data_IF_711054462543
#
_entry.id   IF_711054462543
#
_cell.length_a   1.000
_cell.length_b   1.000
_cell.length_c   1.000
_cell.angle_alpha   90.00
_cell.angle_beta   90.00
_cell.angle_gamma   90.00
#
_symmetry.space_group_name_H-M   'P 1'
#
loop_
_entity.id
_entity.type
_entity.pdbx_description
1 polymer ?
#
# COMPACT_ATOMS: atom_id res chain seq x y z
N UNK A 1 -32.96 39.27 -30.98
CA UNK A 1 -33.17 39.47 -32.35
C UNK A 1 -31.89 39.70 -33.62
N UNK A 2 -30.74 39.62 -33.23
CA UNK A 2 -29.42 39.57 -33.98
C UNK A 2 -28.16 38.69 -33.46
N UNK A 3 -28.75 37.38 -34.22
CA UNK A 3 -27.75 36.23 -34.59
C UNK A 3 -28.00 34.86 -34.86
N UNK A 4 -28.40 35.24 -36.01
CA UNK A 4 -28.58 33.77 -36.93
C UNK A 4 -27.97 33.88 -38.33
N UNK A 5 -27.25 35.54 -38.98
CA UNK A 5 -26.28 35.43 -40.32
C UNK A 5 -24.96 35.32 -39.90
N UNK A 6 -24.36 34.32 -40.10
CA UNK A 6 -22.76 33.80 -40.53
C UNK A 6 -22.24 32.87 -40.37
N UNK A 7 -23.13 31.35 -40.62
CA UNK A 7 -22.75 30.28 -40.87
C UNK A 7 -22.88 29.94 -42.04
N UNK A 8 -22.52 30.40 -42.82
CA UNK A 8 -22.84 30.19 -44.44
C UNK A 8 -21.03 29.63 -45.13
N UNK A 9 -20.32 28.94 -44.69
CA UNK A 9 -19.28 28.66 -45.31
C UNK A 9 -18.89 27.04 -45.28
N UNK A 10 -19.58 26.03 -45.93
CA UNK A 10 -19.81 24.84 -46.18
C UNK A 10 -18.97 24.66 -46.49
N UNK A 11 -17.38 23.78 -46.36
CA UNK A 11 -17.01 23.16 -47.32
C UNK A 11 -17.15 22.04 -47.90
N UNK A 12 -17.36 22.38 -49.22
CA UNK A 12 -17.91 21.27 -49.97
C UNK A 12 -16.86 20.44 -49.85
N UNK A 13 -17.31 19.03 -49.37
CA UNK A 13 -16.46 17.66 -49.20
C UNK A 13 -16.82 16.70 -47.62
N UNK A 14 -17.30 17.48 -46.94
CA UNK A 14 -17.78 17.14 -45.53
C UNK A 14 -18.90 15.93 -45.80
N UNK A 15 -18.91 14.83 -45.47
CA UNK A 15 -20.02 13.93 -45.08
C UNK A 15 -20.89 14.44 -43.90
N UNK A 16 -22.38 14.45 -44.07
CA UNK A 16 -23.28 15.10 -42.95
C UNK A 16 -22.96 14.07 -41.42
N UNK A 17 -22.30 12.84 -41.13
CA UNK A 17 -21.57 12.33 -40.30
C UNK A 17 -20.30 13.03 -39.85
N UNK A 18 -19.77 13.48 -40.28
CA UNK A 18 -18.42 14.35 -40.10
C UNK A 18 -19.06 15.66 -39.55
N UNK A 19 -19.71 15.95 -40.03
CA UNK A 19 -20.11 17.27 -39.37
C UNK A 19 -20.87 17.48 -38.52
N UNK A 20 -21.85 16.40 -38.24
CA UNK A 20 -22.42 15.72 -36.79
C UNK A 20 -21.17 15.24 -35.69
N UNK A 21 -20.17 14.73 -36.24
CA UNK A 21 -19.09 14.29 -34.90
C UNK A 21 -18.18 15.22 -34.66
N UNK A 22 -18.28 16.44 -35.39
CA UNK A 22 -17.74 17.95 -35.12
C UNK A 22 -18.29 18.48 -34.24
N UNK A 23 -19.82 18.88 -34.63
CA UNK A 23 -20.54 19.68 -33.32
C UNK A 23 -20.88 18.88 -31.91
N UNK A 24 -20.98 17.54 -32.18
CA UNK A 24 -21.08 16.49 -30.77
C UNK A 24 -19.46 16.99 -30.08
N UNK A 25 -18.33 16.93 -31.12
CA UNK A 25 -17.19 16.66 -30.27
C UNK A 25 -17.28 18.38 -29.21
N UNK A 26 -17.62 19.73 -30.26
CA UNK A 26 -17.77 20.82 -29.55
C UNK A 26 -18.29 20.62 -28.82
N UNK A 27 -19.86 20.48 -29.05
CA UNK A 27 -20.40 20.60 -27.46
C UNK A 27 -19.90 20.18 -26.34
N UNK A 28 -19.50 18.71 -26.51
CA UNK A 28 -18.42 17.76 -25.36
C UNK A 28 -17.49 19.09 -24.78
N UNK A 29 -16.60 19.26 -25.80
CA UNK A 29 -15.60 20.24 -24.69
C UNK A 29 -15.83 21.39 -24.34
N UNK A 30 -16.49 21.87 -24.23
CA UNK A 30 -17.43 23.32 -23.75
C UNK A 30 -17.79 22.54 -22.59
N UNK A 31 -18.56 21.44 -22.63
CA UNK A 31 -18.65 21.92 -21.36
C UNK A 31 -18.22 21.10 -20.40
N UNK A 32 -17.07 20.12 -20.84
CA UNK A 32 -16.05 19.62 -20.21
C UNK A 32 -14.82 20.74 -19.76
N UNK A 33 -14.83 21.96 -20.40
CA UNK A 33 -14.00 23.33 -20.13
C UNK A 33 -14.89 23.92 -18.98
N UNK A 34 -15.79 24.02 -19.16
CA UNK A 34 -16.65 25.27 -18.07
C UNK A 34 -17.08 23.95 -17.05
N UNK A 35 -16.98 22.46 -16.96
CA UNK A 35 -16.82 21.69 -15.74
C UNK A 35 -15.44 22.26 -14.78
N UNK A 36 -14.28 22.15 -15.74
CA UNK A 36 -13.20 22.29 -15.26
C UNK A 36 -12.72 23.50 -14.50
N UNK A 37 -13.12 24.71 -14.92
CA UNK A 37 -13.24 25.78 -14.37
C UNK A 37 -13.74 26.08 -12.85
N UNK A 38 -14.77 25.55 -13.18
CA UNK A 38 -16.20 25.48 -11.98
C UNK A 38 -15.84 25.01 -10.85
N UNK A 39 -14.76 23.85 -11.09
CA UNK A 39 -13.88 22.26 -9.84
C UNK A 39 -12.65 23.74 -9.59
N UNK A 40 -12.01 23.97 -9.90
CA UNK A 40 -10.75 24.91 -10.21
C UNK A 40 -11.08 25.82 -9.06
N UNK A 41 -12.14 26.95 -9.62
CA UNK A 41 -12.52 27.85 -9.22
C UNK A 41 -12.62 27.24 -7.25
N UNK A 42 -13.51 25.98 -6.79
CA UNK A 42 -13.90 25.62 -5.83
C UNK A 42 -12.92 25.14 -5.13
N UNK A 43 -11.59 25.04 -5.36
CA UNK A 43 -10.38 24.36 -4.78
C UNK A 43 -9.70 25.71 -4.06
N UNK A 44 -9.54 25.27 -2.53
CA UNK A 44 -8.65 26.51 -2.06
C UNK A 44 -6.98 26.72 -2.39
N UNK A 45 -7.06 28.14 -2.16
CA UNK A 45 -5.48 28.47 -2.24
C UNK A 45 -4.18 27.05 -2.45
N UNK A 46 -4.42 26.87 -0.84
CA UNK A 46 -3.40 25.56 -0.52
C UNK A 46 -3.32 24.76 -1.25
N UNK A 47 -4.39 23.93 -1.89
CA UNK A 47 -4.96 22.82 -2.96
C UNK A 47 -4.19 23.30 -4.24
N UNK A 48 -4.83 24.31 -4.83
CA UNK A 48 -3.82 25.10 -5.94
C UNK A 48 -2.50 24.89 -6.29
N UNK A 49 -2.10 25.27 -5.14
CA UNK A 49 -0.38 25.71 -4.58
C UNK A 49 0.13 24.89 -5.05
N UNK A 50 -0.53 23.90 -4.11
CA UNK A 50 0.25 22.38 -4.23
C UNK A 50 -0.32 21.50 -5.52
N UNK A 51 -1.00 21.58 -6.31
CA UNK A 51 -0.91 21.01 -7.70
C UNK A 51 -0.28 21.50 -8.36
N UNK A 52 -0.21 22.99 -8.15
CA UNK A 52 0.41 23.40 -9.84
C UNK A 52 1.80 23.88 -9.12
N UNK A 53 2.77 23.37 -8.40
CA UNK A 53 3.83 22.65 -7.99
C UNK A 53 4.42 21.28 -8.57
N UNK A 54 3.38 20.62 -9.21
CA UNK A 54 3.59 19.44 -9.89
C UNK A 54 2.69 19.64 -11.29
N UNK A 55 1.73 20.25 -11.45
CA UNK A 55 1.15 20.19 -12.70
C UNK A 55 0.52 21.67 -12.95
N UNK A 56 0.82 22.07 -14.26
CA UNK A 56 0.11 23.30 -15.03
C UNK A 56 -1.43 23.00 -15.34
N UNK A 57 -2.18 23.35 -14.24
CA UNK A 57 -3.94 23.21 -13.87
C UNK A 57 -4.43 23.75 -14.99
N UNK A 58 -4.36 24.96 -15.28
CA UNK A 58 -4.73 25.79 -16.35
C UNK A 58 -4.60 24.51 -17.88
N UNK A 59 -3.74 23.72 -17.80
CA UNK A 59 -3.12 23.90 -19.33
C UNK A 59 -4.79 22.98 -19.78
N UNK A 60 -4.55 22.74 -21.10
CA UNK A 60 -5.47 22.05 -21.75
C UNK A 60 -5.20 20.16 -22.17
N UNK A 61 -3.71 20.09 -21.53
CA UNK A 61 -3.59 18.96 -21.10
C UNK A 61 -4.05 18.31 -19.78
N UNK A 62 -4.54 18.95 -18.71
CA UNK A 62 -5.00 18.82 -18.14
C UNK A 62 -6.90 18.36 -17.71
N UNK A 63 -6.98 17.22 -17.46
CA UNK A 63 -8.01 16.74 -17.08
C UNK A 63 -8.80 16.86 -15.84
N UNK A 64 -9.91 17.46 -15.60
CA UNK A 64 -10.43 17.35 -14.35
C UNK A 64 -11.83 16.35 -13.66
N UNK A 65 -11.94 15.62 -13.21
CA UNK A 65 -12.73 14.43 -13.07
C UNK A 65 -13.98 15.32 -12.08
N UNK A 66 -15.04 15.38 -12.47
CA UNK A 66 -16.03 15.57 -11.77
C UNK A 66 -16.85 15.06 -10.65
N UNK A 67 -16.44 13.30 -10.98
CA UNK A 67 -17.34 12.13 -10.13
C UNK A 67 -15.96 11.24 -10.15
N UNK A 68 -16.02 10.09 -9.27
CA UNK A 68 -15.09 8.97 -9.31
C UNK A 68 -15.86 7.99 -10.29
N UNK A 69 -16.42 8.19 -11.62
CA UNK A 69 -16.22 7.39 -12.98
C UNK A 69 -15.15 7.82 -13.80
N UNK A 70 -14.93 6.78 -14.55
CA UNK A 70 -14.00 6.86 -15.39
C UNK A 70 -14.70 6.66 -16.57
N UNK A 71 -15.01 7.93 -17.30
CA UNK A 71 -15.66 7.93 -18.51
C UNK A 71 -14.84 6.82 -19.48
N UNK A 72 -15.68 6.31 -20.55
CA UNK A 72 -15.12 5.55 -21.91
C UNK A 72 -14.09 6.36 -23.01
N UNK A 73 -14.43 7.36 -22.91
CA UNK A 73 -13.98 8.58 -23.53
C UNK A 73 -12.36 8.82 -23.29
N UNK A 74 -12.05 8.81 -21.90
CA UNK A 74 -10.98 9.42 -21.54
C UNK A 74 -9.96 9.02 -22.20
N UNK A 75 -9.21 9.31 -23.13
CA UNK A 75 -7.72 9.08 -23.87
C UNK A 75 -8.26 9.25 -25.46
N UNK A 76 -9.48 9.14 -25.94
CA UNK A 76 -9.73 9.16 -27.34
C UNK A 76 -9.86 10.74 -28.02
N UNK A 77 -8.74 11.05 -28.89
CA UNK A 77 -8.84 12.23 -29.28
C UNK A 77 -8.31 13.31 -28.50
N UNK A 78 -7.88 13.76 -27.36
CA UNK A 78 -7.27 14.82 -26.87
C UNK A 78 -5.79 14.03 -26.19
N UNK A 79 -4.62 15.38 -26.51
CA UNK A 79 -3.60 14.91 -26.09
C UNK A 79 -3.24 14.92 -24.28
N UNK A 80 -4.31 14.08 -23.37
CA UNK A 80 -4.25 13.94 -21.86
C UNK A 80 -2.86 13.47 -21.27
N UNK A 81 -2.22 14.82 -20.73
CA UNK A 81 -0.60 14.39 -20.22
C UNK A 81 -1.16 14.08 -18.39
N UNK A 82 -1.83 14.67 -18.19
CA UNK A 82 -2.58 14.71 -16.75
C UNK A 82 -4.35 14.77 -16.35
N UNK A 83 -4.50 13.85 -15.35
CA UNK A 83 -5.62 13.77 -14.93
C UNK A 83 -5.73 14.15 -13.21
N UNK A 84 -6.72 15.10 -12.80
CA UNK A 84 -7.24 15.52 -11.57
C UNK A 84 -8.36 15.06 -10.83
N UNK A 85 -8.36 14.20 -10.16
CA UNK A 85 -9.48 14.25 -9.24
C UNK A 85 -9.75 14.48 -7.50
N UNK A 86 -10.46 15.39 -7.63
CA UNK A 86 -10.92 16.22 -6.45
C UNK A 86 -11.62 15.38 -5.40
N UNK A 87 -12.47 14.47 -5.69
CA UNK A 87 -13.42 13.73 -5.11
C UNK A 87 -12.23 12.39 -4.39
N UNK A 88 -13.11 12.08 -3.55
CA UNK A 88 -12.43 11.53 -2.25
C UNK A 88 -12.66 9.71 -3.01
N UNK A 89 -11.33 9.34 -2.57
CA UNK A 89 -10.97 8.00 -3.33
C UNK A 89 -11.61 7.16 -2.62
N UNK A 90 -11.97 7.53 -1.01
CA UNK A 90 -12.99 6.45 -0.43
C UNK A 90 -13.85 5.87 -1.18
N UNK A 91 -14.40 7.04 -2.14
CA UNK A 91 -16.04 6.74 -2.73
C UNK A 91 -16.01 5.82 -3.80
N UNK A 92 -14.62 5.38 -4.31
CA UNK A 92 -14.63 4.75 -4.79
C UNK A 92 -14.99 2.98 -4.63
N UNK A 93 -15.65 1.91 -5.43
CA UNK A 93 -16.29 0.90 -4.72
C UNK A 93 -14.93 -0.34 -5.07
N UNK A 94 -14.56 -0.09 -6.15
CA UNK A 94 -13.47 -1.23 -7.07
C UNK A 94 -11.75 -0.11 -7.49
N UNK A 95 -11.42 0.43 -6.09
CA UNK A 95 -9.92 1.53 -6.07
C UNK A 95 -8.98 0.83 -7.17
N UNK A 96 -8.64 -0.63 -6.96
CA UNK A 96 -7.76 -0.90 -8.14
C UNK A 96 -8.32 -0.97 -9.63
N UNK A 97 -9.59 -1.50 -9.83
CA UNK A 97 -9.78 -1.12 -11.49
C UNK A 97 -10.12 0.39 -11.55
N UNK A 98 -10.58 1.07 -10.92
CA UNK A 98 -10.38 2.81 -10.57
C UNK A 98 -8.97 3.28 -11.31
N UNK A 99 -7.99 2.57 -10.30
CA UNK A 99 -6.71 3.11 -10.61
C UNK A 99 -6.13 2.69 -11.88
N UNK A 100 -6.66 1.31 -12.11
CA UNK A 100 -6.00 0.06 -13.62
C UNK A 100 -6.56 1.10 -14.96
N UNK A 101 -7.97 1.92 -14.23
CA UNK A 101 -8.57 2.93 -15.58
C UNK A 101 -7.92 3.94 -15.91
N UNK A 102 -7.45 4.43 -14.89
CA UNK A 102 -6.58 5.76 -14.80
C UNK A 102 -5.08 5.53 -15.41
N UNK A 103 -4.94 4.50 -15.10
CA UNK A 103 -3.38 4.37 -15.95
C UNK A 103 -3.44 3.99 -17.27
N UNK A 104 -4.47 3.05 -17.59
CA UNK A 104 -4.58 3.08 -19.26
C UNK A 104 -5.17 4.30 -19.90
N UNK A 105 -5.59 5.28 -19.19
CA UNK A 105 -6.16 6.83 -19.87
C UNK A 105 -4.82 7.50 -19.73
N UNK A 106 -3.71 7.12 -18.96
CA UNK A 106 -2.86 8.23 -19.18
C UNK A 106 -1.35 8.17 -19.93
N UNK A 107 -1.16 8.79 -20.55
CA UNK A 107 0.06 8.21 -21.37
C UNK A 107 0.87 8.02 -20.36
N UNK A 108 2.63 7.58 -20.80
CA UNK A 108 3.91 7.23 -20.10
C UNK A 108 4.19 8.20 -19.34
N UNK A 109 4.41 8.21 -18.40
CA UNK A 109 5.02 9.57 -17.30
C UNK A 109 4.05 10.53 -17.19
N UNK A 110 2.60 10.13 -17.54
CA UNK A 110 1.06 11.02 -16.96
C UNK A 110 0.80 10.94 -15.90
N UNK A 111 0.39 12.22 -15.38
CA UNK A 111 0.20 12.57 -14.00
C UNK A 111 -0.95 12.21 -13.58
N UNK A 112 -1.47 11.88 -12.40
CA UNK A 112 -2.20 11.49 -11.56
C UNK A 112 -2.18 12.29 -10.42
N UNK A 113 -3.05 13.03 -9.76
CA UNK A 113 -3.57 13.64 -8.97
C UNK A 113 -5.07 13.14 -7.90
N UNK A 114 -4.83 13.07 -7.04
CA UNK A 114 -5.85 11.96 -6.15
C UNK A 114 -5.70 12.78 -4.68
N UNK A 115 -7.23 12.44 -4.18
CA UNK A 115 -7.14 12.48 -2.64
C UNK A 115 -7.94 11.81 -1.85
N UNK A 116 -7.76 11.52 -0.84
CA UNK A 116 -8.20 10.75 0.47
C UNK A 116 -8.30 11.01 1.62
N UNK A 117 -9.56 10.85 2.08
CA UNK A 117 -9.67 11.41 3.80
C UNK A 117 -8.91 10.46 4.64
N UNK A 118 -7.84 10.01 5.21
CA UNK A 118 -7.23 9.16 5.72
C UNK A 118 -8.02 8.16 6.89
N UNK A 119 -7.82 7.41 7.33
CA UNK A 119 -8.45 7.09 8.91
C UNK A 119 -8.37 7.98 9.86
N UNK A 120 -6.65 8.52 10.25
CA UNK A 120 -6.26 9.17 11.01
C UNK A 120 -7.17 10.72 10.82
N UNK A 121 -7.12 10.99 9.85
CA UNK A 121 -8.10 12.58 9.53
C UNK A 121 -9.37 12.54 10.07
N UNK A 122 -9.96 11.37 10.11
CA UNK A 122 -11.79 10.82 10.19
C UNK A 122 -11.37 10.92 11.78
N UNK A 123 -10.35 10.50 12.57
CA UNK A 123 -10.48 10.29 13.66
C UNK A 123 -10.32 11.97 14.43
N UNK A 124 -9.18 12.51 13.73
CA UNK A 124 -9.12 13.53 14.30
C UNK A 124 -10.04 14.51 13.90
N UNK A 125 -10.90 14.86 13.12
CA UNK A 125 -12.35 15.50 12.58
C UNK A 125 -13.48 15.03 13.58
N UNK A 126 -13.33 14.32 13.83
CA UNK A 126 -14.71 13.62 14.74
C UNK A 126 -14.24 13.69 16.49
N UNK A 127 -13.06 13.58 16.35
CA UNK A 127 -12.77 14.64 18.43
C UNK A 127 -12.20 15.89 18.19
N UNK A 128 -12.59 16.69 17.05
CA UNK A 128 -12.42 18.37 17.35
C UNK A 128 -13.73 18.68 17.98
N UNK A 129 -14.83 17.97 17.75
CA UNK A 129 -16.58 18.61 17.72
C UNK A 129 -16.90 17.86 19.45
N UNK A 130 -16.89 17.07 19.53
CA UNK A 130 -17.38 16.36 20.93
C UNK A 130 -16.73 15.59 22.04
N UNK A 131 -17.49 15.64 23.25
CA UNK A 131 -16.84 14.88 24.22
C UNK A 131 -16.06 13.74 23.91
N UNK A 132 -15.59 13.29 24.83
CA UNK A 132 -14.18 12.54 24.43
C UNK A 132 -14.63 11.18 24.22
N UNK A 133 -15.50 10.99 25.38
CA UNK A 133 -16.35 9.05 25.88
C UNK A 133 -16.71 8.96 24.53
N UNK A 134 -17.71 9.90 23.88
CA UNK A 134 -19.21 9.60 22.72
C UNK A 134 -18.05 9.61 21.53
N UNK A 135 -17.06 10.07 21.26
CA UNK A 135 -16.08 10.29 20.15
C UNK A 135 -15.77 8.92 20.17
N UNK A 136 -15.23 7.88 21.07
CA UNK A 136 -14.89 6.82 21.24
C UNK A 136 -15.61 5.63 20.29
N UNK A 137 -16.81 5.92 21.41
CA UNK A 137 -17.54 4.59 20.98
C UNK A 137 -18.48 5.12 19.36
N UNK A 138 -18.19 6.29 18.83
CA UNK A 138 -18.82 6.50 17.68
C UNK A 138 -17.67 6.13 16.59
N UNK A 139 -16.36 6.39 17.44
CA UNK A 139 -15.23 5.68 16.67
C UNK A 139 -15.08 4.74 16.05
N UNK A 140 -15.15 3.56 17.30
CA UNK A 140 -15.58 2.37 17.75
C UNK A 140 -16.22 1.96 16.37
N UNK A 141 -17.67 2.11 16.54
CA UNK A 141 -19.01 1.34 15.58
C UNK A 141 -18.46 1.47 14.09
N UNK A 142 -17.57 3.04 13.79
CA UNK A 142 -18.01 3.57 12.56
C UNK A 142 -16.44 3.00 11.83
N UNK A 143 -15.37 2.25 12.71
CA UNK A 143 -14.25 1.67 12.54
C UNK A 143 -14.88 0.69 12.10
N UNK A 144 -15.62 -0.87 13.06
CA UNK A 144 -16.05 -1.67 12.78
C UNK A 144 -17.00 -2.05 11.35
N UNK A 145 -18.14 -1.26 10.97
CA UNK A 145 -18.22 -0.69 9.54
C UNK A 145 -17.91 -0.28 8.84
N UNK A 146 -17.14 0.44 8.48
CA UNK A 146 -16.06 0.64 7.38
C UNK A 146 -14.82 0.27 7.33
N UNK A 147 -14.29 -0.59 8.29
CA UNK A 147 -13.09 -0.99 8.45
C UNK A 147 -12.82 -2.62 8.64
N UNK A 148 -14.09 -3.14 8.95
CA UNK A 148 -14.27 -4.53 9.50
C UNK A 148 -14.92 -5.34 8.40
N UNK A 149 -16.34 -5.11 8.64
CA UNK A 149 -17.54 -5.25 7.58
C UNK A 149 -17.08 -6.03 6.12
N UNK A 150 -16.58 -4.55 5.20
CA UNK A 150 -15.97 -5.03 3.99
C UNK A 150 -15.30 -6.29 3.58
N UNK A 151 -14.38 -6.73 4.77
CA UNK A 151 -13.40 -7.73 5.03
C UNK A 151 -14.23 -9.33 5.14
N UNK A 152 -15.13 -9.14 6.15
CA UNK A 152 -15.84 -10.73 6.65
C UNK A 152 -16.87 -11.25 5.65
N UNK A 153 -16.67 -12.07 5.52
CA UNK A 153 -17.39 -12.46 3.81
C UNK A 153 -18.89 -12.57 4.54
N UNK A 154 -19.19 -12.70 5.44
CA UNK A 154 -20.45 -12.87 5.64
C UNK A 154 -21.75 -11.28 5.69
N UNK A 155 -20.87 -10.09 6.35
CA UNK A 155 -20.93 -9.28 6.32
C UNK A 155 -20.50 -8.06 5.13
N UNK A 156 -20.17 -8.40 4.05
CA UNK A 156 -19.32 -7.67 3.03
C UNK A 156 -20.88 -7.70 2.27
N UNK A 157 -22.08 -8.60 1.78
CA UNK A 157 -22.76 -8.19 1.34
C UNK A 157 -23.51 -6.70 1.83
N UNK A 158 -24.24 -6.95 2.82
CA UNK A 158 -24.77 -6.41 4.03
C UNK A 158 -23.87 -4.64 3.64
N UNK A 159 -22.69 -5.07 3.43
CA UNK A 159 -21.97 -3.56 3.45
C UNK A 159 -22.27 -2.80 2.47
N UNK A 160 -21.93 -3.49 1.39
CA UNK A 160 -22.15 -3.18 0.42
C UNK A 160 -23.88 -2.71 -0.09
N UNK A 161 -24.42 -3.24 0.60
CA UNK A 161 -25.88 -3.30 0.12
C UNK A 161 -26.53 -1.60 0.76
N UNK A 162 -25.71 -1.61 2.11
CA UNK A 162 -25.83 -0.34 2.53
C UNK A 162 -25.19 0.80 2.22
N UNK A 163 -23.92 1.02 2.08
CA UNK A 163 -22.92 1.95 1.77
C UNK A 163 -22.91 2.25 0.36
N UNK A 164 -23.31 1.46 -0.80
CA UNK A 164 -23.14 1.30 -1.96
C UNK A 164 -21.47 1.55 -2.47
N UNK A 165 -20.41 1.25 -1.97
CA UNK A 165 -19.25 0.80 -1.56
C UNK A 165 -18.52 2.38 -1.54
N UNK A 166 -19.12 3.45 -1.00
CA UNK A 166 -18.82 4.34 -0.08
C UNK A 166 -18.51 4.91 0.51
N UNK A 167 -17.67 5.54 1.51
CA UNK A 167 -17.04 6.10 2.50
C UNK A 167 -15.95 4.66 3.20
N UNK A 168 -15.35 4.65 2.30
CA UNK A 168 -14.40 3.54 3.11
C UNK A 168 -13.03 4.01 3.66
N UNK A 169 -12.72 3.54 4.96
CA UNK A 169 -12.14 3.84 5.78
C UNK A 169 -10.86 3.09 5.35
N UNK A 170 -9.75 3.90 5.01
CA UNK A 170 -8.33 3.70 4.15
C UNK A 170 -7.41 4.31 4.83
N UNK A 171 -6.22 3.75 5.03
CA UNK A 171 -4.98 4.11 5.47
C UNK A 171 -4.19 4.57 4.58
N UNK A 172 -3.49 5.88 4.91
CA UNK A 172 -2.45 6.20 3.55
C UNK A 172 -1.50 5.17 2.91
N UNK A 173 -0.54 4.52 3.64
CA UNK A 173 -0.46 2.65 3.67
C UNK A 173 -0.63 1.91 2.03
N UNK A 174 -1.96 2.05 3.04
CA UNK A 174 -2.97 1.34 1.89
C UNK A 174 -3.39 2.15 0.46
N UNK A 175 -3.45 2.95 0.50
CA UNK A 175 -3.70 3.83 -0.67
C UNK A 175 -2.91 4.13 -1.75
N UNK A 176 -1.41 4.12 -0.65
CA UNK A 176 -0.14 4.66 -1.54
C UNK A 176 0.37 3.30 -1.97
N UNK A 177 -0.09 2.37 -1.39
CA UNK A 177 0.45 0.95 -1.67
C UNK A 177 -0.29 0.09 -3.12
N UNK A 178 -1.88 0.73 -3.30
CA UNK A 178 -2.54 0.61 -4.30
C UNK A 178 -2.48 1.29 -5.33
N UNK A 179 -1.57 2.36 -4.96
CA UNK A 179 -1.00 2.75 -6.62
C UNK A 179 -0.17 2.77 -7.15
N UNK A 180 1.18 2.12 -6.21
CA UNK A 180 1.76 1.65 -6.65
C UNK A 180 1.44 0.03 -7.48
N UNK A 181 1.42 -0.91 -6.94
CA UNK A 181 0.07 -1.92 -7.22
C UNK A 181 0.02 -1.62 -8.69
N UNK A 182 -0.58 -0.56 -8.74
CA UNK A 182 -1.54 0.21 -10.34
C UNK A 182 -0.24 0.56 -11.33
N UNK A 183 1.20 0.07 -11.23
CA UNK A 183 1.68 0.68 -12.26
C UNK A 183 2.39 2.10 -12.06
N UNK A 184 2.21 3.01 -10.60
CA UNK A 184 2.48 4.41 -10.53
C UNK A 184 3.90 4.58 -9.78
N UNK A 185 4.24 5.18 -9.76
CA UNK A 185 5.30 5.53 -9.00
C UNK A 185 4.56 6.97 -8.19
N UNK A 186 5.04 6.95 -6.93
CA UNK A 186 4.69 8.16 -6.13
C UNK A 186 5.82 9.21 -5.98
N UNK A 187 4.92 10.44 -6.55
CA UNK A 187 6.06 11.61 -6.29
C UNK A 187 6.34 12.53 -5.10
N UNK A 188 4.73 12.67 -4.97
CA UNK A 188 4.59 13.29 -3.50
C UNK A 188 3.05 13.20 -2.82
N UNK A 189 3.20 13.12 -1.76
CA UNK A 189 1.63 13.27 -0.64
C UNK A 189 1.72 14.63 0.35
N UNK A 190 0.63 14.94 0.42
CA UNK A 190 0.56 16.35 1.38
C UNK A 190 -0.97 15.95 2.30
N UNK A 191 -0.83 16.43 3.37
CA UNK A 191 -2.03 16.62 4.20
C UNK A 191 -2.41 18.14 4.22
N UNK A 192 -3.65 18.31 3.29
CA UNK A 192 -4.18 19.46 3.31
C UNK A 192 -5.69 19.65 4.14
N UNK A 193 -6.04 20.56 4.86
CA UNK A 193 -7.50 20.44 5.18
C UNK A 193 -8.08 19.35 5.57
N UNK A 194 -7.49 18.27 6.02
CA UNK A 194 -7.95 17.09 6.74
C UNK A 194 -8.10 16.10 5.32
N UNK A 195 -7.30 16.60 4.23
CA UNK A 195 -7.75 15.53 3.21
C UNK A 195 -6.40 15.18 2.90
N UNK A 196 -5.71 13.78 2.59
CA UNK A 196 -4.74 13.77 1.47
C UNK A 196 -4.24 14.10 0.19
N UNK A 197 -3.87 14.51 -0.28
CA UNK A 197 -3.95 14.89 -1.33
C UNK A 197 -2.31 13.71 -2.08
N UNK A 198 -2.38 13.07 -2.92
CA UNK A 198 -1.49 12.55 -3.28
C UNK A 198 -1.01 12.87 -5.05
N UNK A 199 0.39 12.95 -5.25
CA UNK A 199 0.46 12.91 -7.41
C UNK A 199 1.50 11.82 -7.92
N UNK A 200 1.09 11.48 -8.45
CA UNK A 200 1.53 9.80 -9.02
C UNK A 200 2.00 9.82 -10.79
N UNK A 201 2.62 9.47 -10.81
CA UNK A 201 3.21 8.96 -12.01
C UNK A 201 3.24 7.71 -12.47
N UNK A 202 2.57 7.81 -14.04
CA UNK A 202 2.52 6.41 -14.81
C UNK A 202 4.06 6.07 -15.21
N UNK A 203 4.33 4.81 -14.40
CA UNK A 203 5.53 4.20 -14.94
C UNK A 203 5.73 2.78 -15.58
N UNK A 204 4.51 1.84 -15.52
CA UNK A 204 4.57 1.18 -15.84
C UNK A 204 2.46 0.34 -16.33
N UNK A 205 2.52 -0.54 -17.56
CA UNK A 205 1.70 -0.93 -17.55
C UNK A 205 1.04 -2.23 -16.27
N UNK A 206 -0.33 -2.31 -16.38
CA UNK A 206 -0.43 -3.48 -15.32
C UNK A 206 -1.37 -4.50 -15.75
N UNK A 207 -0.70 -6.02 -16.11
CA UNK A 207 -1.32 -6.44 -16.61
C UNK A 207 -1.93 -7.88 -15.93
N UNK A 208 -1.56 -7.50 -14.28
CA UNK A 208 -2.02 -8.68 -13.09
C UNK A 208 -2.21 -7.71 -11.68
N UNK A 209 -2.96 -7.66 -11.05
CA UNK A 209 -2.69 -7.74 -9.32
C UNK A 209 -3.07 -8.49 -8.80
N UNK A 210 -2.45 -8.70 -8.04
CA UNK A 210 -2.37 -9.81 -6.40
C UNK A 210 -3.06 -9.10 -5.52
N UNK A 211 -4.91 -9.78 -5.33
CA UNK A 211 -5.42 -9.46 -4.21
C UNK A 211 -4.29 -9.72 -2.79
N UNK A 212 -4.08 -8.78 -1.84
CA UNK A 212 -3.22 -8.98 -1.08
C UNK A 212 -4.87 -9.43 0.41
N UNK A 213 -4.01 -10.70 0.91
CA UNK A 213 -5.26 -11.01 2.25
C UNK A 213 -5.28 -9.93 2.87
N UNK A 214 -6.49 -9.69 3.45
CA UNK A 214 -6.87 -8.63 4.71
C UNK A 214 -6.51 -9.95 5.99
N UNK A 215 -6.52 -10.98 5.86
CA UNK A 215 -6.74 -11.82 7.21
C UNK A 215 -5.34 -11.30 8.56
N UNK A 216 -6.03 -10.97 9.61
CA UNK A 216 -4.67 -11.01 10.32
C UNK A 216 -4.18 -11.39 10.78
N UNK A 217 -3.94 -12.84 10.76
CA UNK A 217 -3.24 -14.35 10.22
C UNK A 217 -2.92 -14.48 8.78
N UNK A 218 -1.68 -14.41 8.61
CA UNK A 218 -1.46 -14.82 7.46
C UNK A 218 0.13 -15.90 7.36
N UNK A 219 -0.12 -16.74 6.07
CA UNK A 219 1.09 -17.63 5.75
C UNK A 219 2.05 -17.42 4.73
N UNK A 220 3.61 -17.50 5.30
CA UNK A 220 4.79 -16.68 4.23
C UNK A 220 5.23 -18.37 3.71
N UNK A 221 5.93 -18.15 2.11
CA UNK A 221 6.08 -19.18 1.64
C UNK A 221 7.46 -19.01 2.16
N UNK A 222 8.51 -19.67 2.64
CA UNK A 222 9.72 -19.99 3.05
C UNK A 222 10.55 -21.13 2.97
N UNK A 223 11.76 -21.19 2.49
CA UNK A 223 12.65 -22.22 2.44
C UNK A 223 12.53 -23.11 4.23
N UNK A 224 12.42 -24.68 4.27
CA UNK A 224 12.60 -25.65 5.33
C UNK A 224 14.01 -26.19 5.08
N UNK A 225 13.93 -27.40 5.61
CA UNK A 225 14.39 -28.69 5.61
C UNK A 225 14.48 -29.50 4.24
N UNK A 226 15.57 -29.57 3.90
CA UNK A 226 16.01 -29.94 2.76
C UNK A 226 15.30 -29.50 1.60
N UNK A 227 15.32 -28.03 1.35
CA UNK A 227 15.08 -27.31 0.78
C UNK A 227 13.68 -26.79 0.15
N UNK A 228 12.45 -28.10 0.75
CA UNK A 228 11.27 -27.93 1.00
C UNK A 228 10.71 -26.47 1.51
N UNK A 229 9.71 -26.10 0.73
CA UNK A 229 8.93 -24.86 0.63
C UNK A 229 7.46 -25.05 2.02
N UNK A 230 7.74 -24.09 2.86
CA UNK A 230 7.32 -24.68 4.34
C UNK A 230 6.12 -23.20 4.62
N UNK A 231 4.76 -23.16 4.57
CA UNK A 231 3.97 -22.00 5.23
C UNK A 231 4.23 -21.53 6.77
N UNK A 232 4.93 -20.80 6.93
CA UNK A 232 5.51 -20.09 8.26
C UNK A 232 4.06 -18.69 8.32
N UNK A 233 3.55 -18.75 9.66
CA UNK A 233 2.53 -18.33 9.93
C UNK A 233 3.00 -17.07 10.94
N UNK A 234 2.14 -15.73 10.54
CA UNK A 234 2.64 -14.53 11.37
C UNK A 234 1.18 -13.56 11.13
N UNK A 235 1.06 -12.84 12.52
CA UNK A 235 0.44 -11.87 12.32
C UNK A 235 0.79 -10.80 11.48
N UNK A 236 -0.68 -10.29 10.95
CA UNK A 236 -0.19 -8.82 9.97
C UNK A 236 -0.39 -8.01 11.15
N UNK A 237 1.32 -7.11 10.86
CA UNK A 237 1.71 -6.04 11.61
C UNK A 237 1.68 -4.67 10.73
N UNK A 238 1.58 -4.67 9.36
CA UNK A 238 1.36 -3.65 8.64
C UNK A 238 0.25 -3.36 7.57
N UNK A 239 -0.24 -2.20 7.03
CA UNK A 239 -1.26 -2.12 6.15
C UNK A 239 -1.11 -2.81 5.30
N UNK A 240 -2.53 -3.48 4.77
CA UNK A 240 -2.76 -4.18 3.30
C UNK A 240 -1.78 -3.29 2.08
N UNK A 241 -0.88 -4.06 0.93
CA UNK A 241 -0.76 -3.16 0.07
C UNK A 241 0.57 -2.12 0.32
N UNK A 242 1.21 -2.72 1.64
CA UNK A 242 2.34 -1.60 1.97
C UNK A 242 3.57 -2.45 1.93
N UNK A 243 3.62 -3.73 1.21
CA UNK A 243 4.69 -4.49 0.70
C UNK A 243 5.52 -3.45 -0.18
N UNK A 244 4.47 -3.03 -1.19
CA UNK A 244 5.17 -2.03 -2.32
C UNK A 244 5.62 -0.73 -1.78
N UNK A 245 5.43 -0.30 -0.58
CA UNK A 245 5.73 1.10 -0.18
C UNK A 245 7.24 1.09 0.35
N UNK A 246 7.92 -0.32 0.47
CA UNK A 246 9.19 -0.23 1.02
C UNK A 246 9.96 0.41 0.21
N UNK A 247 10.82 0.65 -1.09
CA UNK A 247 12.08 1.85 -1.12
C UNK A 247 11.36 2.98 -0.88
N UNK A 248 9.92 3.21 -1.37
CA UNK A 248 9.43 4.54 -1.06
C UNK A 248 9.40 5.09 0.04
N UNK A 249 9.48 3.91 1.37
CA UNK A 249 9.91 4.85 2.70
C UNK A 249 10.71 4.66 2.98
N UNK A 250 12.06 4.05 2.64
CA UNK A 250 13.52 3.88 2.93
C UNK A 250 13.63 5.19 2.19
N UNK A 251 13.59 5.58 0.98
CA UNK A 251 13.79 7.32 0.63
C UNK A 251 13.44 8.36 1.51
N UNK A 252 11.90 8.07 1.52
CA UNK A 252 11.46 9.24 2.74
C UNK A 252 12.01 9.17 4.03
N UNK A 253 12.56 8.39 4.52
CA UNK A 253 12.60 8.24 6.01
C UNK A 253 14.02 7.83 6.16
N UNK A 254 14.60 6.85 5.10
CA UNK A 254 16.18 6.74 5.65
C UNK A 254 16.18 5.52 6.25
N UNK A 255 16.92 5.18 6.95
CA UNK A 255 16.93 3.71 8.27
C UNK A 255 17.28 4.54 9.51
N UNK A 256 16.72 3.39 10.24
CA UNK A 256 17.04 3.77 12.00
C UNK A 256 18.13 3.13 12.23
N UNK A 257 18.56 3.29 13.71
CA UNK A 257 19.63 2.85 14.46
C UNK A 257 20.35 1.58 14.11
N UNK A 258 19.14 0.81 13.64
CA UNK A 258 18.96 -0.82 13.98
C UNK A 258 18.98 -1.44 12.04
N UNK A 259 18.92 -0.56 11.23
CA UNK A 259 18.88 -0.94 9.60
C UNK A 259 17.47 -1.11 9.52
N UNK A 260 16.42 -0.65 9.78
CA UNK A 260 15.43 -0.95 9.39
C UNK A 260 14.59 0.88 9.08
N UNK A 261 13.67 0.82 8.09
CA UNK A 261 13.09 1.59 7.69
C UNK A 261 12.81 2.86 8.53
N UNK A 262 12.66 4.33 8.59
CA UNK A 262 12.74 4.94 9.75
C UNK A 262 11.23 5.26 9.54
N UNK A 263 10.59 6.22 10.97
CA UNK A 263 9.17 6.59 11.00
C UNK A 263 8.24 5.87 9.76
N UNK A 264 8.26 4.01 9.92
CA UNK A 264 7.78 3.60 8.65
C UNK A 264 6.13 3.31 9.39
N UNK A 265 5.09 4.45 8.12
CA UNK A 265 3.67 4.94 8.38
C UNK A 265 3.13 3.17 7.86
N UNK A 266 3.88 2.09 7.35
CA UNK A 266 3.24 1.05 7.05
C UNK A 266 2.65 -0.05 8.24
N UNK A 267 3.37 0.37 9.41
CA UNK A 267 3.13 -0.89 10.56
C UNK A 267 1.63 -0.02 11.25
N UNK A 268 1.03 -0.82 11.44
CA UNK A 268 -0.25 -0.51 12.09
C UNK A 268 0.13 -0.09 13.73
N UNK A 269 -0.38 0.75 14.53
CA UNK A 269 -0.13 1.22 16.04
C UNK A 269 0.25 -0.28 16.59
N UNK A 270 -0.83 -1.33 16.89
CA UNK A 270 -0.86 -2.63 17.40
C UNK A 270 0.60 -3.40 16.85
N UNK A 271 0.87 -2.99 15.11
CA UNK A 271 1.80 -4.07 14.89
C UNK A 271 3.39 -3.44 15.32
N UNK A 272 2.87 -2.11 15.76
CA UNK A 272 4.42 -1.67 16.14
C UNK A 272 4.74 -2.74 17.58
N UNK A 273 3.82 -2.27 18.68
CA UNK A 273 3.54 -3.33 19.66
C UNK A 273 3.56 -4.57 19.34
N UNK A 274 3.23 -5.61 18.51
CA UNK A 274 3.36 -6.96 18.36
C UNK A 274 5.33 -7.40 18.16
N UNK A 275 5.66 -6.69 17.14
CA UNK A 275 6.73 -6.77 16.86
C UNK A 275 7.73 -6.27 17.77
N UNK A 276 7.76 -5.41 18.42
CA UNK A 276 8.53 -4.97 19.93
C UNK A 276 8.42 -6.09 20.64
N UNK A 277 7.78 -6.85 20.92
CA UNK A 277 7.15 -8.16 21.76
C UNK A 277 7.08 -9.42 21.46
N UNK A 278 7.35 -9.28 20.36
CA UNK A 278 7.57 -10.49 19.34
C UNK A 278 6.59 -11.26 19.50
N UNK A 279 5.20 -10.75 19.49
CA UNK A 279 4.31 -11.26 19.58
C UNK A 279 3.42 -11.72 18.16
N UNK A 280 3.90 -11.30 16.59
CA UNK A 280 3.65 -11.20 15.76
C UNK A 280 4.04 -12.20 15.28
N UNK A 281 5.11 -12.92 15.98
CA UNK A 281 5.79 -14.21 15.31
C UNK A 281 5.42 -15.31 16.42
N UNK A 282 4.34 -15.11 17.16
CA UNK A 282 3.20 -16.51 18.19
C UNK A 282 3.22 -17.43 17.10
N UNK A 283 2.15 -17.27 16.00
CA UNK A 283 1.29 -18.02 15.13
C UNK A 283 2.36 -19.18 14.73
N UNK A 284 3.50 -18.76 14.72
CA UNK A 284 5.10 -20.24 14.22
C UNK A 284 4.92 -20.85 15.07
N UNK A 285 4.20 -21.50 16.36
CA UNK A 285 4.44 -22.27 17.48
C UNK A 285 3.61 -23.37 16.47
N UNK A 286 2.33 -22.82 15.96
CA UNK A 286 2.01 -24.30 15.02
C UNK A 286 2.50 -24.46 13.71
N UNK A 287 3.54 -24.05 13.43
CA UNK A 287 5.11 -24.69 12.69
C UNK A 287 5.48 -25.44 13.43
N UNK A 288 6.20 -25.30 14.49
CA UNK A 288 6.28 -26.11 15.61
C UNK A 288 5.61 -27.61 15.91
N UNK A 289 4.81 -27.23 16.37
CA UNK A 289 4.10 -28.39 16.64
C UNK A 289 3.40 -29.34 15.42
N UNK A 290 3.32 -28.71 13.91
CA UNK A 290 3.25 -29.32 12.84
C UNK A 290 4.76 -30.15 12.49
N UNK A 291 5.77 -29.62 13.09
CA UNK A 291 7.27 -30.59 12.72
C UNK A 291 7.97 -29.60 11.87
N UNK A 292 7.64 -28.44 11.13
CA UNK A 292 8.20 -27.89 10.21
C UNK A 292 9.30 -26.51 11.12
N UNK A 293 9.04 -26.54 12.07
CA UNK A 293 10.09 -25.82 12.42
C UNK A 293 10.40 -26.06 13.48
N UNK A 294 11.97 -25.66 14.42
CA UNK A 294 12.00 -25.59 15.70
C UNK A 294 11.63 -24.67 16.88
N UNK A 295 11.79 -24.70 17.72
CA UNK A 295 11.99 -22.93 18.88
C UNK A 295 13.05 -22.22 18.69
N UNK A 296 14.05 -22.91 18.18
CA UNK A 296 15.40 -22.10 17.99
C UNK A 296 16.29 -22.84 16.56
N UNK A 297 16.42 -21.96 15.90
CA UNK A 297 17.07 -22.67 14.35
C UNK A 297 17.21 -21.36 13.59
N UNK A 298 17.83 -21.39 12.08
CA UNK A 298 18.22 -20.85 11.80
C UNK A 298 16.73 -19.93 10.89
N UNK A 299 16.77 -18.37 10.62
CA UNK A 299 15.59 -17.77 10.81
C UNK A 299 14.82 -18.25 8.90
N UNK A 300 13.46 -18.55 8.94
CA UNK A 300 13.10 -18.90 7.44
C UNK A 300 12.89 -17.91 6.92
N UNK A 301 13.84 -18.08 5.22
CA UNK A 301 13.48 -17.43 4.55
C UNK A 301 12.98 -17.78 3.20
N UNK A 302 12.62 -16.52 2.46
CA UNK A 302 12.06 -16.54 1.16
C UNK A 302 13.24 -16.91 0.29
N UNK A 303 12.42 -17.66 -0.82
CA UNK A 303 13.30 -18.55 -1.84
C UNK A 303 13.96 -17.51 -2.73
N UNK A 304 14.09 -16.11 -2.88
CA UNK A 304 15.31 -14.63 -3.26
C UNK A 304 16.11 -14.39 -2.49
N UNK A 305 15.58 -14.48 -0.94
CA UNK A 305 17.01 -14.43 0.28
C UNK A 305 17.85 -15.53 0.19
N UNK A 306 16.89 -16.71 0.03
CA UNK A 306 18.12 -18.09 0.35
C UNK A 306 18.76 -18.16 -0.65
N UNK A 307 18.90 -17.54 -2.22
CA UNK A 307 19.54 -17.66 -2.95
C UNK A 307 20.07 -16.94 -3.23
N UNK A 308 20.29 -15.39 -2.66
CA UNK A 308 21.31 -14.35 -2.38
C UNK A 308 22.33 -14.73 -1.32
N UNK A 309 22.63 -16.19 -0.51
CA UNK A 309 23.51 -16.58 0.53
C UNK A 309 24.57 -16.95 -0.30
N UNK A 310 25.64 -17.10 0.26
CA UNK A 310 26.79 -17.96 -0.30
C UNK A 310 26.63 -19.27 -0.14
N UNK A 311 27.03 -20.00 -1.20
CA UNK A 311 26.56 -21.76 -1.69
C UNK A 311 26.55 -22.54 -0.39
N UNK A 312 27.49 -22.14 0.26
CA UNK A 312 28.18 -23.33 1.40
C UNK A 312 26.81 -23.41 2.52
N UNK A 313 26.87 -21.68 2.61
CA UNK A 313 25.74 -21.65 3.62
C UNK A 313 24.34 -22.51 3.60
N UNK A 314 23.96 -22.23 2.19
CA UNK A 314 22.74 -22.76 1.61
C UNK A 314 22.83 -24.16 2.09
N UNK A 315 23.66 -24.60 1.68
CA UNK A 315 23.97 -26.36 1.84
C UNK A 315 23.57 -26.58 3.38
N UNK A 316 24.53 -26.06 3.89
CA UNK A 316 24.17 -26.26 5.13
C UNK A 316 22.90 -25.95 6.11
N UNK A 317 21.83 -24.51 5.45
CA UNK A 317 20.80 -24.65 6.11
C UNK A 317 19.74 -25.75 5.97
N UNK A 318 19.97 -25.95 4.76
CA UNK A 318 18.44 -26.91 4.35
C UNK A 318 18.87 -28.15 5.10
N UNK A 319 20.07 -28.84 5.66
CA UNK A 319 19.86 -30.18 6.75
C UNK A 319 19.46 -29.66 7.71
N UNK A 320 18.70 -28.36 8.39
CA UNK A 320 18.31 -28.17 9.57
C UNK A 320 16.72 -27.80 9.29
N UNK A 321 16.14 -27.97 10.39
CA UNK A 321 14.78 -26.98 10.52
C UNK A 321 15.08 -25.42 11.04
N UNK A 322 13.87 -25.20 10.25
CA UNK A 322 14.38 -23.22 10.70
C UNK A 322 13.48 -23.05 11.90
N UNK A 323 14.37 -21.88 12.52
CA UNK A 323 13.67 -21.79 13.81
C UNK A 323 13.22 -20.46 13.80
N UNK A 324 12.14 -20.33 15.21
CA UNK A 324 11.45 -18.89 15.32
C UNK A 324 12.60 -18.48 16.11
N UNK A 325 13.33 -18.55 16.70
CA UNK A 325 14.46 -17.92 17.71
C UNK A 325 15.58 -17.64 16.62
N UNK A 326 16.23 -17.12 15.89
CA UNK A 326 17.50 -17.08 15.41
C UNK A 326 18.58 -17.09 16.04
N UNK A 327 19.87 -17.63 15.52
CA UNK A 327 20.95 -17.44 16.33
C UNK A 327 21.64 -16.35 16.62
N UNK A 328 21.33 -15.25 15.49
CA UNK A 328 21.79 -13.58 15.88
C UNK A 328 21.30 -13.44 17.75
N UNK A 329 20.24 -13.38 17.69
CA UNK A 329 19.45 -13.10 18.52
C UNK A 329 20.21 -13.67 20.21
N UNK A 330 20.66 -14.69 19.83
CA UNK A 330 21.19 -15.41 21.23
C UNK A 330 22.86 -14.69 21.60
N UNK A 331 23.23 -14.52 20.18
CA UNK A 331 24.60 -14.15 20.31
C UNK A 331 25.02 -12.75 19.90
N UNK A 332 23.77 -12.05 19.61
CA UNK A 332 24.01 -10.39 19.70
C UNK A 332 24.37 -9.91 18.79
N UNK A 333 24.52 -10.61 17.37
CA UNK A 333 24.87 -9.73 16.01
C UNK A 333 24.00 -9.70 15.36
N UNK A 334 23.00 -8.82 15.44
CA UNK A 334 22.01 -8.15 14.41
C UNK A 334 22.46 -7.82 13.14
N UNK A 335 23.48 -6.98 12.72
CA UNK A 335 24.13 -6.81 11.39
C UNK A 335 24.02 -8.47 10.29
N UNK A 336 23.83 -7.62 9.14
CA UNK A 336 23.72 -8.34 8.20
C UNK A 336 24.39 -9.76 8.09
N UNK A 337 25.96 -9.40 7.83
CA UNK A 337 26.90 -10.33 8.06
C UNK A 337 27.50 -10.86 9.35
N UNK A 338 27.50 -10.12 9.97
CA UNK A 338 27.38 -11.15 11.61
C UNK A 338 25.95 -11.93 12.01
N UNK A 339 24.77 -11.79 11.00
CA UNK A 339 24.06 -12.79 11.17
C UNK A 339 24.04 -14.19 10.56
N UNK A 340 24.91 -13.99 8.99
CA UNK A 340 25.61 -14.65 9.11
C UNK A 340 26.72 -15.65 9.44
N UNK A 341 27.21 -15.21 10.29
CA UNK A 341 28.41 -15.80 11.11
C UNK A 341 27.83 -16.38 12.09
N UNK A 342 26.63 -15.57 12.72
CA UNK A 342 25.78 -16.49 14.02
C UNK A 342 25.32 -17.43 13.49
N UNK A 343 25.05 -17.76 12.35
CA UNK A 343 24.35 -18.71 11.80
C UNK A 343 24.97 -19.82 11.38
N UNK A 344 26.26 -19.73 10.94
CA UNK A 344 27.39 -20.32 10.75
C UNK A 344 28.16 -21.15 12.04
N UNK A 345 27.83 -20.49 12.88
CA UNK A 345 28.60 -21.19 14.58
C UNK A 345 27.43 -21.87 14.88
N UNK A 346 26.38 -21.32 14.91
CA UNK A 346 25.46 -22.22 15.51
C UNK A 346 24.97 -23.32 14.43
N UNK A 347 25.15 -23.41 13.34
CA UNK A 347 24.93 -24.63 12.49
C UNK A 347 26.04 -26.00 13.10
N UNK A 348 27.35 -25.42 13.21
CA UNK A 348 28.33 -26.37 13.07
C UNK A 348 28.35 -26.36 14.51
N UNK A 349 27.67 -25.56 15.37
CA UNK A 349 27.40 -26.44 17.48
C UNK A 349 26.44 -27.23 17.37
N UNK A 350 25.60 -27.33 16.58
CA UNK A 350 24.01 -27.63 16.17
C UNK A 350 24.35 -29.26 15.41
N UNK A 351 25.27 -29.69 14.67
CA UNK A 351 25.74 -30.56 13.64
C UNK A 351 26.30 -31.29 15.10
N UNK A 352 26.92 -30.69 16.15
CA UNK A 352 27.83 -31.73 17.16
C UNK A 352 27.18 -31.68 18.10
N UNK A 353 26.08 -30.94 18.76
CA UNK A 353 25.30 -31.49 19.81
C UNK A 353 24.10 -31.06 19.88
N UNK A 354 22.65 -31.38 18.87
CA UNK A 354 21.76 -30.90 18.55
C UNK A 354 20.98 -30.52 20.12
N UNK A 355 20.64 -31.14 21.02
CA UNK A 355 19.97 -30.61 22.15
C UNK A 355 20.43 -29.53 22.93
N UNK A 356 21.39 -29.71 22.72
CA UNK A 356 21.95 -28.77 23.88
C UNK A 356 22.52 -27.90 23.56
N UNK A 357 23.16 -27.59 22.06
CA UNK A 357 23.14 -26.52 21.33
C UNK A 357 21.81 -25.76 21.14
N UNK A 358 20.28 -26.09 21.32
CA UNK A 358 19.22 -25.74 21.30
C UNK A 358 18.54 -24.84 22.32
N UNK A 359 19.03 -25.92 23.38
CA UNK A 359 19.10 -25.30 24.96
C UNK A 359 20.02 -24.32 25.36
N UNK A 360 21.01 -24.18 24.68
CA UNK A 360 21.69 -22.74 25.83
C UNK A 360 21.31 -21.81 24.71
N UNK A 361 21.09 -21.68 23.91
CA UNK A 361 20.68 -20.72 22.44
C UNK A 361 19.22 -20.20 22.89
N UNK A 362 18.48 -20.72 23.57
CA UNK A 362 16.98 -20.61 24.10
C UNK A 362 17.35 -19.64 25.19
N UNK A 363 17.94 -20.17 25.88
CA UNK A 363 18.12 -18.95 27.29
C UNK A 363 19.29 -18.22 27.19
N UNK A 364 19.84 -18.05 26.40
CA UNK A 364 20.94 -16.66 25.85
C UNK A 364 20.01 -15.94 24.80
N UNK A 365 19.22 -16.55 23.98
CA UNK A 365 18.11 -15.52 23.37
C UNK A 365 17.20 -14.93 24.25
N UNK A 366 16.32 -15.43 25.34
CA UNK A 366 15.36 -15.36 26.22
C UNK A 366 16.62 -13.55 27.07
N UNK A 367 17.53 -14.16 27.53
CA UNK A 367 17.89 -13.36 28.26
C UNK A 367 18.03 -11.43 27.58
N UNK A 368 18.70 -12.36 26.41
CA UNK A 368 18.92 -10.78 25.65
C UNK A 368 17.71 -9.93 25.18
N UNK A 369 16.53 -10.78 25.01
CA UNK A 369 15.14 -10.37 24.68
C UNK A 369 14.92 -9.96 26.65
N UNK A 370 14.53 -10.40 27.22
CA UNK A 370 14.13 -9.53 28.28
C UNK A 370 15.08 -8.35 28.88
N UNK A 371 16.76 -8.61 28.58
CA UNK A 371 17.62 -7.05 28.96
C UNK A 371 17.58 -6.32 28.40
N UNK A 372 16.67 -6.46 26.86
CA UNK A 372 16.68 -5.15 26.25
C UNK A 372 17.85 -4.72 25.07
N UNK A 373 18.83 -5.70 25.22
CA UNK A 373 19.78 -5.53 24.41
C UNK A 373 19.39 -6.14 23.02
N UNK A 374 18.73 -6.88 22.86
CA UNK A 374 18.14 -7.15 21.14
C UNK A 374 16.63 -6.52 21.39
N UNK A 375 16.28 -5.91 20.10
CA UNK A 375 14.74 -5.82 19.59
C UNK A 375 14.24 -6.37 18.41
N UNK A 376 12.92 -6.82 18.24
CA UNK A 376 12.79 -7.12 17.09
C UNK A 376 12.14 -5.86 16.16
N UNK A 377 11.88 -4.64 16.95
CA UNK A 377 11.58 -3.93 15.63
C UNK A 377 12.60 -2.85 15.30
#
# INVERSE_FOLDING_TARGET
MRSVESIGALRVGQSVEQVQNELVNSVVVENISASKESIILSLSDQVRKYMNQHIAIDSESVRFMSDNVMDASIGRGQQIRSIVNVQQINNVRYINKYLIKVNKALPDAGIYVGCVESTSNRKRNLFKRKTQFLCHLIWLFNFIIHRVWPKVPSLRKLYFFITKGKYRWLTIAEVLGRVVSCGFEIIEFKEIEGKVYFVIMKTSEVFSIKQPSYAPVFAMQRVGKHGKMIKVYKIRTMHPYSEYLQDYVIRLNGYNAQGKPANDFRLTRWGQFFRKYWFDELPQIINVLKGNMNIVGVRPLSQTRFNELPEDVQKKRILFKPGCIPPYVALNMPDNEQNIEAERIYMNEKHRSPILTDFRYFFKALYNILSGRISSS
#
